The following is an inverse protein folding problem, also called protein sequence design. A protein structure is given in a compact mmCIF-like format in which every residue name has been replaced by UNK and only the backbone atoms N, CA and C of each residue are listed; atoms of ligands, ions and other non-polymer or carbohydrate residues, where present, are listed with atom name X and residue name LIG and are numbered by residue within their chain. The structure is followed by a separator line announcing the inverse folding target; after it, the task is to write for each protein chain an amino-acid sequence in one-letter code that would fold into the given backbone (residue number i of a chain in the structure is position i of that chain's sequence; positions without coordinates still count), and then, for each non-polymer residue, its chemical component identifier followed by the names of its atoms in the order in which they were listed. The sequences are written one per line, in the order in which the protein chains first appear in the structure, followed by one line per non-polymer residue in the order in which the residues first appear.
data_IF_868446520838
#
_entry.id   IF_868446520838
#
_cell.length_a   1.000
_cell.length_b   1.000
_cell.length_c   1.000
_cell.angle_alpha   90.00
_cell.angle_beta   90.00
_cell.angle_gamma   90.00
#
_symmetry.space_group_name_H-M   'P 1'
#
loop_
_entity.id
_entity.type
_entity.pdbx_description
1 polymer ?
#
# COMPACT_ATOMS: atom_id res chain seq x y z
N UNK A 1 -1.95 2.24 -1.95
CA UNK A 1 -1.51 3.68 -1.74
C UNK A 1 -0.70 3.25 -0.21
N UNK A 2 0.51 4.08 0.11
CA UNK A 2 1.32 4.53 1.14
C UNK A 2 0.63 4.59 2.36
N UNK A 3 1.02 4.49 3.34
CA UNK A 3 0.78 5.40 4.95
C UNK A 3 2.16 5.20 5.48
N UNK A 4 1.90 6.20 6.92
CA UNK A 4 3.46 6.24 7.51
C UNK A 4 2.83 5.56 9.22
N UNK A 5 3.95 5.66 9.70
CA UNK A 5 3.71 4.69 11.11
C UNK A 5 2.60 4.47 11.59
N UNK A 6 1.68 5.66 11.71
CA UNK A 6 0.46 5.88 12.50
C UNK A 6 -0.45 5.64 11.75
N UNK A 7 -0.52 4.86 10.74
CA UNK A 7 -1.51 4.55 9.97
C UNK A 7 -2.29 5.86 9.06
N UNK A 8 -1.68 7.02 8.33
CA UNK A 8 -2.01 8.02 8.27
C UNK A 8 -1.73 7.81 6.51
N UNK A 9 -2.97 8.50 5.47
CA UNK A 9 -2.25 7.92 4.33
C UNK A 9 -1.20 9.63 4.14
N UNK A 10 -0.13 9.03 2.87
CA UNK A 10 1.09 9.43 2.55
C UNK A 10 -0.18 10.08 1.40
N UNK A 11 0.23 11.09 0.51
CA UNK A 11 -0.27 11.75 -0.61
C UNK A 11 1.32 13.08 -1.01
N UNK A 12 0.85 13.14 -2.14
CA UNK A 12 2.39 13.82 -3.05
C UNK A 12 2.28 15.34 -2.52
N UNK A 13 0.68 15.60 -1.93
CA UNK A 13 0.93 17.46 -1.75
C UNK A 13 1.83 17.25 -0.31
N UNK A 14 1.95 16.23 0.77
CA UNK A 14 2.81 16.12 1.76
C UNK A 14 4.29 15.49 1.52
N UNK A 15 3.78 14.84 0.59
CA UNK A 15 5.63 14.04 0.51
C UNK A 15 5.52 14.31 -1.35
N UNK A 16 6.19 15.57 -1.92
CA UNK A 16 5.98 15.59 -3.47
C UNK A 16 7.56 14.82 -4.12
N UNK A 17 8.16 13.89 -3.29
CA UNK A 17 8.98 12.96 -3.61
C UNK A 17 7.69 12.29 -4.42
N UNK A 18 6.83 11.40 -3.67
CA UNK A 18 6.12 10.73 -4.56
C UNK A 18 5.73 10.84 -5.66
N UNK A 19 5.99 11.99 -6.56
CA UNK A 19 5.74 12.40 -8.30
C UNK A 19 6.75 11.74 -8.77
N UNK A 20 8.02 11.41 -7.97
CA UNK A 20 8.90 10.53 -9.00
C UNK A 20 8.61 9.33 -9.19
N UNK A 21 7.52 8.60 -8.56
CA UNK A 21 7.33 7.38 -8.52
C UNK A 21 6.20 7.05 -9.94
N UNK A 22 6.77 5.93 -10.86
CA UNK A 22 5.55 5.81 -11.24
C UNK A 22 5.01 4.33 -10.90
N UNK A 23 3.18 4.17 -10.71
CA UNK A 23 2.67 2.81 -10.46
C UNK A 23 2.17 2.11 -11.78
N UNK A 24 2.41 1.25 -12.51
CA UNK A 24 1.70 0.22 -13.42
C UNK A 24 0.98 -0.52 -12.92
N UNK A 25 0.05 -0.62 -13.19
CA UNK A 25 -1.41 -1.89 -12.80
C UNK A 25 -1.03 -3.24 -13.84
N UNK A 26 -0.87 -4.15 -13.05
CA UNK A 26 -0.67 -5.33 -13.57
C UNK A 26 -1.85 -6.25 -13.58
N UNK A 27 -1.82 -7.23 -14.46
CA UNK A 27 -2.66 -8.18 -14.82
C UNK A 27 -2.74 -8.52 -13.45
N UNK A 28 -4.10 -9.42 -12.48
CA UNK A 28 -4.35 -9.78 -11.26
C UNK A 28 -4.36 -8.44 -10.19
N UNK A 29 -4.33 -7.38 -10.72
CA UNK A 29 -4.69 -6.02 -9.74
C UNK A 29 -3.36 -5.68 -8.84
N UNK A 30 -2.41 -6.46 -8.89
CA UNK A 30 -0.43 -6.18 -8.18
C UNK A 30 -0.49 -4.68 -9.13
N UNK A 31 0.67 -4.21 -9.04
CA UNK A 31 1.32 -2.61 -9.38
C UNK A 31 3.00 -2.90 -9.76
N UNK A 32 3.43 -2.53 -10.52
CA UNK A 32 5.12 -2.28 -10.69
C UNK A 32 5.14 -1.23 -10.70
N UNK A 33 5.79 -1.07 -9.59
CA UNK A 33 6.73 0.23 -9.13
C UNK A 33 7.93 0.78 -9.75
N UNK A 34 8.20 1.99 -10.41
CA UNK A 34 10.01 2.22 -10.70
C UNK A 34 9.86 3.75 -10.16
N UNK A 35 11.07 3.95 -9.98
CA UNK A 35 11.69 5.75 -10.05
C UNK A 35 12.80 5.59 -10.37
N UNK A 36 13.61 6.72 -10.71
CA UNK A 36 14.75 7.37 -11.25
C UNK A 36 15.35 6.88 -10.35
N UNK A 37 16.36 5.93 -10.70
CA UNK A 37 17.92 5.15 -10.00
C UNK A 37 17.70 3.97 -8.82
N UNK A 38 15.87 3.79 -9.24
CA UNK A 38 15.71 2.26 -8.40
C UNK A 38 15.69 0.87 -9.39
N UNK A 39 15.85 0.41 -8.87
CA UNK A 39 15.38 -1.05 -9.36
C UNK A 39 13.80 -1.19 -9.43
N UNK A 40 12.70 -1.31 -10.67
CA UNK A 40 11.85 -1.40 -10.41
C UNK A 40 11.19 -2.86 -9.76
N UNK A 41 10.15 -2.51 -9.00
CA UNK A 41 9.40 -3.83 -8.29
C UNK A 41 8.24 -4.23 -8.19
N UNK A 42 7.71 -5.40 -8.30
CA UNK A 42 6.69 -5.60 -8.47
C UNK A 42 5.81 -6.05 -7.35
N UNK A 43 4.68 -5.61 -6.69
CA UNK A 43 3.95 -5.92 -5.60
C UNK A 43 2.88 -6.21 -5.88
N UNK A 44 2.41 -7.60 -5.44
CA UNK A 44 1.16 -8.67 -5.74
C UNK A 44 0.09 -7.76 -5.17
N UNK A 45 -1.35 -8.23 -5.68
CA UNK A 45 -2.53 -7.82 -4.44
C UNK A 45 -1.99 -9.02 -3.21
N UNK A 46 -2.10 -8.54 -2.24
CA UNK A 46 -1.73 -8.99 -0.90
C UNK A 46 -2.99 -9.84 -0.95
N UNK A 47 -2.80 -11.67 -0.19
CA UNK A 47 -3.79 -12.44 0.39
C UNK A 47 -4.39 -11.40 1.79
N UNK A 48 -5.59 -11.69 1.62
CA UNK A 48 -6.44 -11.31 2.89
C UNK A 48 -6.32 -11.95 4.08
N UNK A 49 -5.40 -12.11 4.47
CA UNK A 49 -4.83 -12.95 5.64
C UNK A 49 -4.92 -11.80 7.04
N UNK A 50 -5.11 -10.29 7.15
CA UNK A 50 -5.10 -9.66 8.02
C UNK A 50 -5.21 -8.50 7.31
N UNK A 51 -6.02 -7.32 7.89
CA UNK A 51 -6.31 -6.11 7.98
C UNK A 51 -5.45 -4.67 8.68
N UNK A 52 -5.10 -3.90 8.42
CA UNK A 52 -4.32 -2.38 9.19
C UNK A 52 -5.17 -1.29 8.93
N UNK A 53 -5.74 -0.38 10.06
CA UNK A 53 -6.66 0.41 10.02
C UNK A 53 -5.82 1.96 9.26
N UNK A 54 -6.35 2.55 8.46
CA UNK A 54 -5.66 3.66 7.73
C UNK A 54 -6.62 4.70 7.88
N UNK A 55 -6.03 5.81 8.36
CA UNK A 55 -6.84 7.15 8.26
C UNK A 55 -6.45 8.15 6.51
N UNK A 56 -7.09 7.75 6.13
CA UNK A 56 -7.45 8.47 4.77
C UNK A 56 -8.61 10.19 5.11
N UNK A 57 -7.79 11.38 5.14
CA UNK A 57 -8.78 12.05 6.23
C UNK A 57 -9.28 12.38 6.64
N UNK A 58 -10.45 12.65 6.67
CA UNK A 58 -11.86 12.28 7.71
C UNK A 58 -12.22 10.21 8.16
N UNK A 59 -11.78 10.03 7.01
CA UNK A 59 -12.53 8.50 7.02
C UNK A 59 -11.09 7.53 7.30
N UNK A 60 -12.36 6.56 8.00
CA UNK A 60 -11.02 5.23 8.50
C UNK A 60 -11.29 4.09 7.89
N UNK A 61 -10.54 3.52 7.36
CA UNK A 61 -10.82 2.36 6.07
C UNK A 61 -9.65 1.12 6.56
N UNK A 62 -10.14 -0.45 6.18
CA UNK A 62 -9.16 -1.26 6.23
C UNK A 62 -8.78 -1.13 5.11
N UNK A 63 -7.06 -1.68 5.15
CA UNK A 63 -6.42 -2.25 4.19
C UNK A 63 -5.30 -3.10 4.32
N UNK A 64 -4.64 -3.71 2.99
CA UNK A 64 -4.25 -5.10 3.54
C UNK A 64 -2.77 -4.70 3.20
N UNK A 65 -1.37 -4.56 3.86
CA UNK A 65 -0.73 -4.34 3.88
C UNK A 65 0.27 -5.37 2.94
N UNK A 66 1.12 -4.53 1.83
CA UNK A 66 2.05 -5.70 1.00
C UNK A 66 2.62 -6.58 2.07
N UNK A 67 2.81 -7.83 1.73
CA UNK A 67 3.45 -8.98 2.26
C UNK A 67 4.77 -9.13 1.98
N UNK A 68 5.44 -8.68 0.91
CA UNK A 68 6.65 -8.31 0.76
C UNK A 68 7.16 -6.94 1.66
N UNK A 69 8.45 -7.21 2.33
CA UNK A 69 8.61 -6.44 3.17
C UNK A 69 9.96 -5.53 1.89
N UNK A 70 10.39 -6.50 1.06
CA UNK A 70 10.97 -5.22 -0.54
C UNK A 70 9.79 -4.49 -0.40
N UNK A 71 8.99 -4.63 -0.48
CA UNK A 71 7.68 -3.07 -1.26
C UNK A 71 7.95 -2.38 -0.45
N UNK A 72 7.67 -2.50 1.14
CA UNK A 72 7.90 -1.31 1.93
C UNK A 72 9.33 -0.92 2.08
N UNK A 73 10.49 -1.42 2.09
CA UNK A 73 11.71 -0.91 1.95
C UNK A 73 12.00 0.13 0.22
N UNK A 74 11.46 -0.36 -0.86
CA UNK A 74 11.46 0.64 -2.18
C UNK A 74 10.85 1.66 -1.61
N UNK A 75 9.64 1.90 -1.10
CA UNK A 75 8.50 2.79 -0.70
C UNK A 75 9.53 4.17 0.03
N UNK A 76 9.89 3.56 1.18
CA UNK A 76 10.68 4.37 1.95
C UNK A 76 12.07 4.41 1.87
N UNK A 77 12.81 4.32 0.83
CA UNK A 77 14.15 4.82 -0.21
C UNK A 77 13.43 5.50 -0.85
N UNK A 78 12.37 5.53 -1.53
CA UNK A 78 11.95 6.57 -2.37
C UNK A 78 11.72 7.74 -1.62
N UNK A 79 10.94 7.41 -0.48
CA UNK A 79 10.60 8.91 0.25
C UNK A 79 11.37 9.10 1.20
N UNK A 80 12.57 8.45 1.46
CA UNK A 80 13.67 9.16 2.74
C UNK A 80 12.71 9.13 4.37
N UNK A 81 11.65 8.09 4.30
CA UNK A 81 11.29 7.91 5.71
C UNK A 81 10.11 6.62 5.57
N UNK A 82 10.24 6.13 6.80
CA UNK A 82 9.04 5.13 6.96
C UNK A 82 7.77 5.08 6.52
N UNK A 83 7.90 4.47 5.37
CA UNK A 83 6.33 4.07 4.78
C UNK A 83 5.97 2.84 4.85
N UNK A 84 4.74 1.91 4.74
CA UNK A 84 3.78 0.97 4.58
C UNK A 84 3.17 0.84 2.74
N UNK A 85 3.24 0.44 2.39
CA UNK A 85 2.64 0.21 0.98
C UNK A 85 1.64 -1.01 1.72
N UNK A 86 0.08 -0.50 1.16
CA UNK A 86 -0.82 -0.78 1.38
C UNK A 86 -2.19 -1.26 0.32
N UNK A 87 -2.80 -2.27 0.16
CA UNK A 87 -3.62 -2.25 -0.88
C UNK A 87 -5.23 -2.09 -0.30
N UNK A 88 -5.89 -0.69 -0.69
CA UNK A 88 -7.04 -0.81 -0.24
C UNK A 88 -8.08 -1.29 -1.23
N UNK A 89 -8.51 -2.71 -0.37
CA UNK A 89 -9.43 -3.38 -1.63
C UNK A 89 -10.98 -2.85 -1.11
N UNK A 90 -11.53 -3.28 -2.49
CA UNK A 90 -12.82 -2.71 -2.44
C UNK A 90 -13.97 -3.69 -1.61
N UNK A 91 -14.53 -3.22 -0.74
CA UNK A 91 -15.41 -3.78 0.48
C UNK A 91 -16.59 -5.09 -0.49
N UNK A 92 -17.26 -4.48 -1.78
CA UNK A 92 -17.83 -5.29 -2.80
C UNK A 92 -17.30 -6.67 -3.26
N UNK A 93 -16.39 -6.46 -3.22
CA UNK A 93 -14.92 -7.71 -3.63
C UNK A 93 -15.08 -8.86 -2.19
N UNK A 94 -15.15 -8.48 -1.62
CA UNK A 94 -14.80 -9.05 -0.59
C UNK A 94 -16.07 -10.17 0.16
N UNK A 95 -15.48 -11.19 -0.27
CA UNK A 95 -16.49 -12.49 0.33
C UNK A 95 -16.55 -12.08 1.80
N UNK A 96 -17.40 -12.46 2.14
CA UNK A 96 -17.42 -12.01 3.63
C UNK A 96 -16.99 -13.26 4.33
N UNK A 97 -15.65 -12.86 4.94
CA UNK A 97 -14.69 -13.57 5.83
C UNK A 97 -15.11 -14.16 7.04
N UNK A 98 -15.83 -15.39 7.20
CA UNK A 98 -16.33 -16.07 8.65
C UNK A 98 -15.50 -15.44 9.47
N UNK A 99 -16.31 -14.27 10.94
CA UNK A 99 -15.84 -14.16 12.09
C UNK A 99 -15.22 -15.04 12.68
N UNK A 100 -13.74 -15.91 12.81
CA UNK A 100 -14.14 -17.25 13.81
C UNK A 100 -14.18 -16.31 15.06
N UNK A 101 -15.32 -16.20 15.64
CA UNK A 101 -15.52 -16.00 16.97
C UNK A 101 -14.89 -16.51 17.61
N UNK A 102 -14.00 -16.60 18.75
CA UNK A 102 -12.95 -17.65 19.68
C UNK A 102 -12.74 -16.84 21.03
#
# INVERSE_FOLDING_TARGET
MLVDHGGKVVTQRRQPRLALAAAELLPGGGVRLSAPGMAPLTAPVPRAVGTVGVQIFRDKVEALPAEDAAAHAWCSTLLGTDVRLVHLDDPATRRPGVRAAG
#
